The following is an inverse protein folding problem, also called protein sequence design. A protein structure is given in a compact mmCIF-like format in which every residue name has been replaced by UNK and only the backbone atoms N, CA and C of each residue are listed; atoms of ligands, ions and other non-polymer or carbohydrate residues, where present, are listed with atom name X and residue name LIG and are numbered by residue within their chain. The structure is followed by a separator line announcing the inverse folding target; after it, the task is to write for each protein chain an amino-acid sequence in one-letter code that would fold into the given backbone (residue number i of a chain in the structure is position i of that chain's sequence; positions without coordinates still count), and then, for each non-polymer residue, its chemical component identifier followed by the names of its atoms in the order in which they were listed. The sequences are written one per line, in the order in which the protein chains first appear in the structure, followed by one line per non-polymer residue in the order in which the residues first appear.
data_IF_699721168909
#
_entry.id   IF_699721168909
#
_cell.length_a   1.000
_cell.length_b   1.000
_cell.length_c   1.000
_cell.angle_alpha   90.00
_cell.angle_beta   90.00
_cell.angle_gamma   90.00
#
_symmetry.space_group_name_H-M   'P 1'
#
loop_
_entity.id
_entity.type
_entity.pdbx_description
1 polymer ?
#
# COMPACT_ATOMS: atom_id res chain seq x y z
N UNK A 1 -16.71 -38.97 60.32
CA UNK A 1 -15.79 -39.02 59.18
C UNK A 1 -14.66 -39.04 59.30
N UNK A 2 -13.39 -39.96 59.15
CA UNK A 2 -12.36 -39.93 59.68
C UNK A 2 -11.79 -39.84 58.37
N UNK A 3 -11.04 -38.75 57.87
CA UNK A 3 -10.12 -38.54 56.55
C UNK A 3 -8.72 -38.75 57.10
N UNK A 4 -8.22 -39.72 57.13
CA UNK A 4 -6.80 -40.01 57.28
C UNK A 4 -6.29 -41.44 56.97
N UNK A 5 -4.88 -41.14 56.37
CA UNK A 5 -4.19 -42.43 56.01
C UNK A 5 -3.79 -43.54 57.16
N UNK A 6 -4.59 -44.54 57.41
CA UNK A 6 -4.48 -45.63 58.57
C UNK A 6 -3.02 -46.58 58.67
N UNK A 7 -2.33 -45.90 59.08
CA UNK A 7 -0.76 -46.60 58.79
C UNK A 7 -0.88 -47.74 59.65
N UNK A 8 -2.22 -48.16 60.74
CA UNK A 8 -2.19 -49.28 61.64
C UNK A 8 -2.43 -50.32 61.11
N UNK A 9 -2.17 -51.63 60.86
CA UNK A 9 -2.50 -52.63 60.12
C UNK A 9 -3.58 -53.39 61.14
N UNK A 10 -2.85 -53.69 62.49
CA UNK A 10 -4.01 -54.02 63.54
C UNK A 10 -5.14 -53.34 63.58
N UNK A 11 -5.37 -52.08 63.31
CA UNK A 11 -6.55 -51.51 62.93
C UNK A 11 -7.82 -51.38 62.32
N UNK A 12 -7.64 -52.10 61.77
CA UNK A 12 -9.17 -52.86 60.68
C UNK A 12 -9.47 -54.19 61.42
N UNK A 13 -8.68 -55.24 61.55
CA UNK A 13 -8.91 -56.23 63.09
C UNK A 13 -9.65 -55.59 63.80
N UNK A 14 -8.98 -54.92 64.84
CA UNK A 14 -9.67 -54.48 66.40
C UNK A 14 -11.20 -53.53 65.56
N UNK A 15 -11.60 -52.93 64.91
CA UNK A 15 -12.69 -52.49 64.40
C UNK A 15 -13.62 -53.16 63.62
N UNK A 16 -13.09 -54.63 62.86
CA UNK A 16 -14.03 -55.85 62.95
C UNK A 16 -14.68 -56.47 63.38
N UNK A 17 -14.01 -56.33 65.23
CA UNK A 17 -14.08 -57.04 66.05
C UNK A 17 -15.43 -56.70 67.08
N UNK A 18 -15.00 -55.32 66.96
CA UNK A 18 -16.26 -54.04 67.71
C UNK A 18 -17.90 -54.44 67.57
N UNK A 19 -18.28 -54.64 68.38
CA UNK A 19 -19.68 -54.84 68.29
C UNK A 19 -20.35 -53.09 68.01
N UNK A 20 -21.07 -53.06 66.92
CA UNK A 20 -21.88 -51.27 67.06
C UNK A 20 -22.86 -51.52 68.35
N UNK A 21 -22.39 -50.17 69.23
CA UNK A 21 -23.52 -49.84 70.31
C UNK A 21 -25.20 -50.00 69.73
N UNK A 22 -25.99 -51.20 69.60
CA UNK A 22 -27.12 -50.58 69.42
C UNK A 22 -27.83 -51.70 68.41
N UNK A 23 -27.65 -52.33 67.08
CA UNK A 23 -28.31 -53.95 66.43
C UNK A 23 -27.14 -54.32 66.11
N UNK A 24 -26.92 -55.69 66.65
CA UNK A 24 -26.20 -56.80 66.03
C UNK A 24 -25.76 -57.02 64.62
N UNK A 25 -25.53 -55.93 64.21
CA UNK A 25 -24.78 -56.20 62.84
C UNK A 25 -23.56 -55.79 62.57
N UNK A 26 -22.72 -56.94 61.96
CA UNK A 26 -21.31 -56.66 61.55
C UNK A 26 -20.97 -55.00 60.79
N UNK A 27 -19.86 -54.60 60.88
CA UNK A 27 -19.71 -53.27 60.68
C UNK A 27 -19.27 -53.75 59.27
N UNK A 28 -19.37 -53.35 57.93
CA UNK A 28 -18.88 -53.46 56.64
C UNK A 28 -18.54 -52.18 56.14
N UNK A 29 -17.07 -52.37 56.37
CA UNK A 29 -16.25 -51.42 55.31
C UNK A 29 -16.13 -51.85 53.98
N UNK A 30 -16.66 -50.39 53.27
CA UNK A 30 -16.25 -50.54 51.63
C UNK A 30 -15.29 -49.45 51.28
N UNK A 31 -13.89 -50.23 50.77
CA UNK A 31 -12.54 -49.34 50.38
C UNK A 31 -13.43 -48.74 49.56
N UNK A 32 -13.77 -47.57 49.45
CA UNK A 32 -13.75 -46.77 47.73
C UNK A 32 -12.19 -46.65 47.39
N UNK A 33 -11.98 -47.24 46.53
CA UNK A 33 -10.32 -47.37 45.75
C UNK A 33 -10.94 -46.20 44.80
N UNK A 34 -9.97 -44.68 45.07
CA UNK A 34 -10.00 -43.69 44.20
C UNK A 34 -9.38 -44.30 42.89
N UNK A 35 -9.41 -44.55 41.73
CA UNK A 35 -9.03 -44.71 40.84
C UNK A 35 -8.16 -43.81 40.39
N UNK A 36 -6.78 -43.62 40.99
CA UNK A 36 -5.62 -43.03 39.86
C UNK A 36 -5.81 -42.94 38.91
N UNK A 37 -6.41 -41.34 38.27
CA UNK A 37 -6.22 -41.05 36.98
C UNK A 37 -4.37 -41.42 37.12
N UNK A 38 -3.86 -42.53 35.62
CA UNK A 38 -2.58 -41.61 35.48
C UNK A 38 -2.34 -40.67 35.01
N UNK A 39 -1.06 -40.58 35.19
CA UNK A 39 -0.68 -38.89 35.08
C UNK A 39 -0.86 -38.90 34.11
N UNK A 40 -0.04 -39.49 32.86
CA UNK A 40 -0.22 -39.75 31.33
C UNK A 40 -1.43 -39.32 31.21
N UNK A 41 -2.53 -40.00 31.53
CA UNK A 41 -4.30 -39.71 30.98
C UNK A 41 -4.06 -38.16 31.59
N UNK A 42 -4.15 -37.23 32.10
CA UNK A 42 -4.42 -35.82 32.69
C UNK A 42 -3.39 -35.43 31.82
N UNK A 43 -2.23 -35.43 31.75
CA UNK A 43 -1.26 -34.68 30.68
C UNK A 43 -2.05 -34.70 29.01
N UNK A 44 -2.54 -36.02 28.81
CA UNK A 44 -3.01 -35.92 27.27
C UNK A 44 -4.21 -34.81 27.55
N UNK A 45 -4.91 -34.88 28.34
CA UNK A 45 -5.91 -34.10 28.69
C UNK A 45 -6.27 -33.01 28.76
N UNK A 46 -5.27 -32.58 29.20
CA UNK A 46 -5.13 -30.97 30.00
C UNK A 46 -4.06 -30.12 28.31
N UNK A 47 -3.04 -30.47 28.18
CA UNK A 47 -2.04 -30.65 27.22
C UNK A 47 -1.99 -30.49 25.83
N UNK A 48 -2.62 -32.24 25.80
CA UNK A 48 -2.45 -32.71 24.57
C UNK A 48 -3.78 -31.97 23.09
N UNK A 49 -4.58 -32.57 24.46
CA UNK A 49 -6.14 -32.35 23.00
C UNK A 49 -6.89 -30.91 23.21
N UNK A 50 -6.29 -29.97 24.10
CA UNK A 50 -6.75 -28.54 23.66
C UNK A 50 -5.26 -28.23 22.56
N UNK A 51 -4.31 -28.36 22.53
CA UNK A 51 -3.51 -27.94 21.72
C UNK A 51 -3.98 -28.50 20.18
N UNK A 52 -4.48 -29.84 20.01
CA UNK A 52 -4.64 -30.54 18.81
C UNK A 52 -5.89 -30.25 18.46
N UNK A 53 -7.02 -29.77 19.36
CA UNK A 53 -8.29 -28.64 19.13
C UNK A 53 -8.10 -26.99 18.75
N UNK A 54 -6.81 -27.00 19.24
CA UNK A 54 -6.64 -25.61 18.59
C UNK A 54 -5.56 -25.00 17.15
N UNK A 55 -4.92 -26.28 17.05
CA UNK A 55 -4.32 -26.58 15.80
C UNK A 55 -5.52 -26.89 14.48
N UNK A 56 -6.60 -28.20 15.24
CA UNK A 56 -7.45 -28.53 14.00
C UNK A 56 -8.45 -26.98 13.82
N UNK A 57 -8.75 -26.56 15.20
CA UNK A 57 -9.21 -25.09 14.29
C UNK A 57 -8.43 -24.20 13.69
N UNK A 58 -7.20 -23.64 14.01
CA UNK A 58 -6.26 -22.78 13.36
C UNK A 58 -6.16 -23.28 11.62
N UNK A 59 -6.36 -24.57 11.39
CA UNK A 59 -5.91 -25.11 10.19
C UNK A 59 -7.20 -25.06 9.54
N UNK A 60 -8.21 -25.49 10.03
CA UNK A 60 -9.43 -25.34 9.21
C UNK A 60 -9.56 -23.45 9.28
N UNK A 61 -9.24 -22.71 10.00
CA UNK A 61 -9.21 -21.76 9.36
C UNK A 61 -8.21 -20.88 8.39
N UNK A 62 -7.38 -21.43 8.94
CA UNK A 62 -6.40 -21.37 7.43
C UNK A 62 -6.60 -22.23 6.08
N UNK A 63 -7.69 -23.41 6.31
CA UNK A 63 -8.02 -23.74 5.01
C UNK A 63 -9.32 -22.78 4.53
N UNK A 64 -10.19 -22.50 5.01
CA UNK A 64 -11.22 -21.16 4.95
C UNK A 64 -10.60 -20.22 4.58
N UNK A 65 -9.72 -19.71 5.05
CA UNK A 65 -8.77 -18.61 4.73
C UNK A 65 -7.85 -19.07 3.36
N UNK A 66 -7.56 -19.77 3.06
CA UNK A 66 -6.51 -20.84 1.70
C UNK A 66 -8.17 -20.93 0.54
N UNK A 67 -9.16 -21.05 1.11
CA UNK A 67 -10.03 -21.35 0.12
C UNK A 67 -10.11 -19.77 -0.80
N UNK A 68 -10.59 -19.12 0.28
CA UNK A 68 -10.49 -17.66 -0.33
C UNK A 68 -9.55 -17.12 -1.08
N UNK A 69 -8.04 -17.67 -1.16
CA UNK A 69 -7.25 -17.28 -1.88
C UNK A 69 -6.64 -17.39 -3.19
N UNK A 70 -7.72 -18.97 -3.24
CA UNK A 70 -8.28 -18.85 -4.86
C UNK A 70 -9.07 -18.00 -5.30
N UNK A 71 -9.55 -17.52 -4.58
CA UNK A 71 -10.71 -16.08 -4.51
C UNK A 71 -10.45 -15.13 -4.42
N UNK A 72 -9.23 -14.53 -4.92
CA UNK A 72 -8.53 -13.77 -4.62
C UNK A 72 -9.00 -11.95 -3.82
N UNK A 73 -9.10 -12.30 -2.57
CA UNK A 73 -10.23 -11.21 -1.91
C UNK A 73 -9.28 -11.11 -0.09
N UNK A 74 -8.61 -11.58 0.44
CA UNK A 74 -8.85 -11.17 1.48
C UNK A 74 -7.11 -10.68 2.59
N UNK A 75 -5.96 -11.36 1.94
CA UNK A 75 -4.73 -11.26 2.33
C UNK A 75 -3.80 -10.18 1.01
N UNK A 76 -4.27 -10.76 -0.27
CA UNK A 76 -3.80 -9.47 -1.07
C UNK A 76 -4.06 -8.07 -1.33
N UNK A 77 -4.96 -7.89 -0.27
CA UNK A 77 -5.62 -6.46 -0.51
C UNK A 77 -4.48 -5.85 0.60
N UNK A 78 -4.00 -6.71 1.59
CA UNK A 78 -3.03 -5.87 2.66
C UNK A 78 -1.83 -5.61 1.99
N UNK A 79 -1.09 -6.13 0.57
CA UNK A 79 -0.39 -6.10 0.19
C UNK A 79 -0.73 -5.06 -1.32
N UNK A 80 -1.59 -4.81 -1.47
CA UNK A 80 -1.80 -3.52 -2.12
C UNK A 80 -2.55 -1.84 -1.54
N UNK A 81 -2.12 -2.02 -0.46
CA UNK A 81 -2.11 -0.49 0.12
C UNK A 81 -0.98 0.29 -0.66
N UNK A 82 0.23 0.11 -0.86
CA UNK A 82 1.05 0.34 -1.38
C UNK A 82 1.21 0.79 -2.67
N UNK A 83 0.33 0.25 -3.59
CA UNK A 83 -0.36 0.48 -5.45
C UNK A 83 -0.27 1.18 -5.65
N UNK A 84 0.16 2.30 -6.64
CA UNK A 84 -0.41 3.47 -6.89
C UNK A 84 -1.97 3.10 -7.70
N UNK A 85 -2.76 3.98 -7.39
CA UNK A 85 -3.83 3.65 -8.18
C UNK A 85 -4.20 4.52 -9.35
N UNK A 86 -2.80 4.73 -10.25
CA UNK A 86 -2.60 5.60 -11.12
C UNK A 86 -3.75 4.44 -12.59
N UNK A 87 -4.37 5.82 -12.98
CA UNK A 87 -4.73 5.57 -14.33
C UNK A 87 -4.06 5.05 -15.30
N UNK A 88 -4.09 4.02 -15.44
CA UNK A 88 -2.91 3.65 -17.09
C UNK A 88 -3.19 3.92 -18.09
N UNK A 89 -3.21 3.99 -19.02
CA UNK A 89 -4.31 4.25 -20.48
C UNK A 89 -3.04 3.81 -21.21
N UNK A 90 -3.03 2.66 -21.78
CA UNK A 90 -2.59 2.32 -23.10
C UNK A 90 -2.76 3.43 -24.28
N UNK A 91 -1.32 3.03 -24.85
CA UNK A 91 -0.91 3.75 -26.42
C UNK A 91 -2.58 3.79 -26.92
N UNK A 92 -3.23 2.59 -27.32
CA UNK A 92 -4.12 2.70 -28.36
C UNK A 92 -5.32 3.26 -28.10
N UNK A 93 -5.62 3.35 -26.16
CA UNK A 93 -6.52 3.90 -25.58
C UNK A 93 -6.91 5.18 -26.20
N UNK A 94 -5.80 6.50 -26.40
CA UNK A 94 -5.47 7.21 -25.87
C UNK A 94 -5.97 8.20 -27.68
N UNK A 95 -7.13 8.43 -28.05
CA UNK A 95 -7.69 8.46 -29.26
C UNK A 95 -7.68 10.52 -28.96
N UNK A 96 -7.24 11.04 -27.62
CA UNK A 96 -7.38 12.42 -27.79
C UNK A 96 -6.00 13.21 -28.66
N UNK A 97 -5.89 14.25 -29.45
CA UNK A 97 -4.95 14.96 -30.53
C UNK A 97 -4.93 16.68 -30.26
N UNK A 98 -3.74 16.92 -30.55
CA UNK A 98 -3.95 18.46 -30.12
C UNK A 98 -4.53 18.98 -31.06
N UNK A 99 -5.30 18.45 -32.59
CA UNK A 99 -6.46 18.68 -33.30
C UNK A 99 -7.76 18.96 -32.27
N UNK A 100 -7.95 18.21 -31.23
CA UNK A 100 -8.89 18.15 -30.48
C UNK A 100 -9.19 19.20 -29.50
N UNK A 101 -7.67 19.82 -29.02
CA UNK A 101 -7.95 20.81 -28.23
C UNK A 101 -8.33 22.45 -28.68
N UNK A 102 -8.66 22.94 -28.59
CA UNK A 102 -9.14 24.15 -28.89
C UNK A 102 -8.64 25.14 -28.53
N UNK A 103 -7.53 26.57 -29.56
CA UNK A 103 -6.48 27.27 -28.64
C UNK A 103 -5.94 27.00 -28.26
N UNK A 104 -4.61 27.58 -27.28
CA UNK A 104 -3.48 26.89 -26.34
C UNK A 104 -2.44 26.91 -27.58
N UNK A 105 -2.02 27.56 -28.58
CA UNK A 105 -1.27 27.47 -29.92
C UNK A 105 -0.05 27.45 -29.31
N UNK A 106 0.31 28.79 -28.57
CA UNK A 106 1.28 28.59 -27.93
C UNK A 106 1.69 27.64 -26.84
N UNK A 107 0.86 26.91 -25.76
CA UNK A 107 0.69 26.17 -25.03
C UNK A 107 1.25 24.52 -26.07
N UNK A 108 0.45 24.79 -27.36
CA UNK A 108 1.40 23.22 -28.09
C UNK A 108 2.22 23.33 -28.82
N UNK A 109 2.44 24.51 -29.40
CA UNK A 109 3.94 24.61 -29.74
C UNK A 109 5.38 24.55 -28.59
N UNK A 110 4.73 24.72 -27.36
CA UNK A 110 5.47 24.37 -26.30
C UNK A 110 5.97 22.90 -26.35
N UNK A 111 4.39 22.42 -26.18
CA UNK A 111 4.78 20.85 -25.82
C UNK A 111 5.23 19.92 -26.94
N UNK A 112 5.14 20.76 -28.30
CA UNK A 112 5.27 19.56 -29.85
C UNK A 112 6.72 19.22 -29.56
N UNK A 113 7.37 19.94 -29.07
CA UNK A 113 8.99 19.65 -28.82
C UNK A 113 9.36 18.45 -27.87
N UNK A 114 8.48 18.38 -26.73
CA UNK A 114 8.16 16.97 -26.14
C UNK A 114 7.58 16.02 -27.15
N UNK A 115 6.92 15.92 -27.50
CA UNK A 115 6.24 15.14 -28.60
C UNK A 115 7.19 14.56 -29.61
N UNK A 116 8.46 15.36 -30.11
CA UNK A 116 9.30 14.99 -31.16
C UNK A 116 10.37 14.62 -30.27
N UNK A 117 10.70 15.00 -29.31
CA UNK A 117 11.90 13.70 -28.64
C UNK A 117 11.73 12.69 -28.17
N UNK A 118 9.72 12.22 -27.73
CA UNK A 118 9.58 10.62 -27.44
C UNK A 118 9.47 9.90 -29.02
N UNK A 119 9.67 10.42 -29.96
CA UNK A 119 9.07 10.10 -30.94
C UNK A 119 10.85 9.88 -31.85
N UNK A 120 11.72 10.90 -31.41
CA UNK A 120 13.13 11.00 -32.13
C UNK A 120 14.19 10.78 -30.95
N UNK A 121 13.91 9.95 -30.04
CA UNK A 121 15.30 10.25 -28.58
C UNK A 121 16.57 10.22 -29.15
N UNK A 122 16.93 9.88 -30.47
CA UNK A 122 18.35 9.38 -30.80
C UNK A 122 19.31 11.14 -31.24
N UNK A 123 18.12 11.66 -31.96
CA UNK A 123 18.22 12.64 -32.32
C UNK A 123 19.22 13.45 -31.30
N UNK A 124 18.47 13.89 -30.30
CA UNK A 124 18.43 15.06 -28.99
C UNK A 124 19.70 14.32 -28.04
N UNK A 125 19.80 12.97 -28.43
CA UNK A 125 21.44 12.64 -27.28
C UNK A 125 22.45 12.65 -28.48
N UNK A 126 21.79 12.86 -29.79
CA UNK A 126 23.36 12.91 -30.71
C UNK A 126 23.94 14.31 -30.35
N UNK A 127 23.21 15.05 -30.26
CA UNK A 127 23.60 16.66 -30.26
C UNK A 127 23.39 17.30 -28.81
N UNK A 128 23.64 16.11 -27.90
CA UNK A 128 23.58 16.39 -26.73
C UNK A 128 22.96 17.49 -26.21
N UNK A 129 21.64 17.71 -26.50
CA UNK A 129 20.43 18.23 -25.81
C UNK A 129 20.01 17.78 -24.17
N UNK A 130 19.82 18.40 -23.77
CA UNK A 130 19.15 18.11 -22.13
C UNK A 130 17.49 18.46 -22.50
N UNK A 131 16.60 17.03 -22.43
CA UNK A 131 15.39 17.77 -22.24
C UNK A 131 15.20 17.78 -21.30
N UNK A 132 13.89 18.68 -21.08
CA UNK A 132 13.00 19.00 -19.66
C UNK A 132 12.61 17.45 -19.20
N UNK A 133 12.86 16.96 -18.01
CA UNK A 133 12.58 15.78 -17.69
C UNK A 133 11.00 15.69 -16.98
N UNK A 134 10.64 16.85 -16.90
CA UNK A 134 9.50 17.39 -16.25
C UNK A 134 8.94 19.02 -17.06
N UNK A 135 7.25 19.00 -17.09
CA UNK A 135 6.86 20.27 -17.68
C UNK A 135 5.70 20.71 -17.10
N UNK A 136 5.88 21.50 -16.25
CA UNK A 136 4.66 22.20 -15.75
C UNK A 136 3.59 23.40 -16.52
N UNK A 137 2.00 22.23 -16.31
CA UNK A 137 1.19 23.07 -16.67
C UNK A 137 0.45 24.26 -15.92
N UNK A 138 0.50 25.65 -16.32
CA UNK A 138 0.23 26.42 -15.25
C UNK A 138 -1.23 27.25 -16.38
N UNK A 139 -2.45 27.20 -15.02
CA UNK A 139 -3.08 28.25 -15.48
C UNK A 139 -4.39 28.08 -14.55
N UNK A 140 -5.65 29.03 -15.24
CA UNK A 140 -6.61 28.94 -14.10
C UNK A 140 -7.63 27.83 -14.52
N UNK A 141 -8.18 27.16 -13.57
CA UNK A 141 -9.35 26.48 -13.70
C UNK A 141 -10.00 26.40 -15.21
N UNK A 142 -10.25 25.34 -15.34
CA UNK A 142 -11.17 24.83 -16.87
C UNK A 142 -10.24 24.96 -18.35
N UNK A 143 -9.45 25.79 -18.25
CA UNK A 143 -8.38 26.16 -19.21
C UNK A 143 -7.96 24.72 -20.26
N UNK A 144 -8.21 23.17 -19.66
CA UNK A 144 -7.91 22.03 -20.51
C UNK A 144 -6.85 21.51 -20.07
N UNK A 145 -5.82 21.58 -19.45
CA UNK A 145 -4.77 21.01 -18.86
C UNK A 145 -4.55 19.61 -18.65
N UNK A 146 -5.51 18.86 -18.09
CA UNK A 146 -5.82 17.82 -18.36
C UNK A 146 -5.80 17.17 -20.24
N UNK A 147 -6.98 17.93 -20.73
CA UNK A 147 -6.56 17.70 -21.91
C UNK A 147 -5.72 17.76 -22.89
N UNK A 148 -4.93 18.77 -22.70
CA UNK A 148 -3.93 19.28 -23.35
C UNK A 148 -2.87 17.70 -23.16
N UNK A 149 -2.63 17.41 -21.93
CA UNK A 149 -1.92 16.66 -21.52
C UNK A 149 -1.77 15.26 -22.15
N UNK A 150 -3.51 14.80 -22.05
CA UNK A 150 -3.91 13.74 -23.05
C UNK A 150 -3.49 14.16 -24.46
N UNK A 151 -3.55 14.79 -24.88
CA UNK A 151 -3.40 15.20 -26.32
C UNK A 151 -1.94 14.80 -26.67
N UNK A 152 -0.84 15.06 -25.97
CA UNK A 152 0.20 14.97 -25.97
C UNK A 152 0.42 13.85 -26.16
N UNK A 153 -0.02 12.81 -25.26
CA UNK A 153 0.40 11.59 -25.17
C UNK A 153 -0.10 10.79 -26.49
N UNK A 154 -1.26 11.26 -26.71
CA UNK A 154 -2.09 10.65 -28.06
C UNK A 154 -1.64 10.78 -29.10
N UNK A 155 -0.54 12.61 -29.07
CA UNK A 155 0.07 12.85 -30.55
C UNK A 155 1.65 11.81 -30.68
N UNK A 156 2.05 12.21 -29.02
CA UNK A 156 3.43 10.80 -28.86
C UNK A 156 3.00 9.39 -29.43
N UNK A 157 1.95 8.87 -28.79
CA UNK A 157 1.51 7.99 -29.21
C UNK A 157 2.04 6.72 -28.19
N UNK A 158 2.53 7.40 -27.44
CA UNK A 158 2.80 6.80 -25.73
C UNK A 158 2.23 6.04 -24.81
N UNK A 159 2.27 5.54 -24.13
CA UNK A 159 1.41 4.79 -22.23
C UNK A 159 1.29 6.63 -21.74
N UNK A 160 -0.09 6.86 -21.14
CA UNK A 160 -0.19 7.43 -20.15
C UNK A 160 -0.92 7.07 -19.00
N UNK A 161 0.12 7.39 -17.91
CA UNK A 161 -0.28 7.50 -16.28
C UNK A 161 -0.68 8.84 -16.27
N UNK A 162 -1.95 8.63 -15.53
CA UNK A 162 -2.90 9.69 -15.02
C UNK A 162 -3.12 9.66 -13.67
N UNK A 163 -2.40 10.45 -12.49
CA UNK A 163 -3.02 10.33 -10.87
C UNK A 163 -3.18 11.88 -10.64
N UNK A 164 -3.66 12.24 -9.98
CA UNK A 164 -4.20 13.11 -8.99
C UNK A 164 -3.72 13.70 -7.77
N UNK A 165 -2.41 14.57 -7.72
CA UNK A 165 -2.28 15.10 -6.53
C UNK A 165 -2.57 14.80 -5.51
N UNK A 166 -3.85 14.96 -5.24
CA UNK A 166 -4.65 14.42 -3.81
C UNK A 166 -5.05 12.87 -3.53
N UNK A 167 -4.59 12.16 -4.88
CA UNK A 167 -4.76 10.46 -4.32
C UNK A 167 -3.05 10.37 -3.68
N UNK A 168 -2.12 11.34 -3.68
CA UNK A 168 -1.32 10.83 -2.62
C UNK A 168 -0.97 11.36 -1.31
N UNK A 169 -1.82 11.92 -0.94
CA UNK A 169 -2.46 12.70 0.49
C UNK A 169 -2.94 11.24 1.17
N UNK A 170 -2.22 10.56 2.15
CA UNK A 170 -3.35 9.42 2.50
C UNK A 170 -3.18 9.89 4.14
N UNK A 171 -4.05 9.08 4.59
CA UNK A 171 -3.93 8.97 6.45
C UNK A 171 -2.97 8.59 6.87
N UNK A 172 -2.59 7.35 6.26
CA UNK A 172 -1.25 6.91 7.07
C UNK A 172 0.13 7.50 6.62
N UNK A 173 1.05 7.58 7.38
CA UNK A 173 2.32 8.05 7.31
C UNK A 173 3.17 7.02 6.33
N UNK A 174 3.69 7.50 5.08
CA UNK A 174 4.56 6.86 3.96
C UNK A 174 3.70 6.12 3.02
N UNK A 175 2.36 6.21 3.12
CA UNK A 175 1.53 5.67 2.00
C UNK A 175 1.52 6.52 0.43
N UNK A 176 1.75 7.75 0.74
CA UNK A 176 1.85 8.62 -0.59
C UNK A 176 3.36 8.43 -1.19
N UNK A 177 4.15 9.01 -0.19
CA UNK A 177 5.87 8.35 -1.15
C UNK A 177 5.71 6.26 -1.32
N UNK A 178 5.26 5.72 -0.82
CA UNK A 178 5.02 4.52 -1.74
C UNK A 178 4.22 4.40 -2.70
N UNK A 179 3.33 5.19 -3.00
CA UNK A 179 2.48 5.16 -3.86
C UNK A 179 3.81 6.21 -5.37
N UNK A 180 4.16 7.31 -4.32
CA UNK A 180 4.87 7.68 -5.67
C UNK A 180 6.27 6.97 -6.16
N UNK A 181 6.56 6.12 -5.45
CA UNK A 181 7.83 5.34 -5.92
C UNK A 181 7.34 3.99 -7.00
N UNK A 182 5.85 3.38 -6.19
CA UNK A 182 4.92 2.70 -7.29
C UNK A 182 4.85 3.07 -8.98
N UNK A 183 4.39 4.64 -8.72
CA UNK A 183 4.13 4.62 -9.95
C UNK A 183 5.12 5.22 -11.04
N UNK A 184 6.19 5.82 -10.19
CA UNK A 184 7.64 5.53 -11.46
C UNK A 184 8.40 4.48 -11.61
N UNK A 185 8.29 3.47 -10.71
CA UNK A 185 8.38 2.11 -11.11
C UNK A 185 8.01 1.42 -12.87
N UNK A 186 6.63 1.58 -12.18
CA UNK A 186 5.75 1.25 -13.42
C UNK A 186 6.02 1.98 -14.62
N UNK A 187 6.34 3.16 -14.50
CA UNK A 187 6.75 4.32 -15.52
C UNK A 187 8.09 4.02 -16.47
N UNK A 188 8.68 3.95 -15.33
CA UNK A 188 10.13 3.14 -16.29
C UNK A 188 10.18 1.65 -16.88
N UNK A 189 8.98 0.79 -16.47
CA UNK A 189 8.74 -0.72 -17.01
C UNK A 189 8.25 -0.12 -18.57
N UNK A 190 7.52 1.27 -18.41
CA UNK A 190 6.23 1.27 -19.64
C UNK A 190 6.88 2.09 -20.16
N UNK A 191 8.69 2.82 -19.85
CA UNK A 191 9.18 3.73 -21.18
C UNK A 191 9.73 3.32 -22.37
N UNK A 192 9.14 3.86 -23.72
CA UNK A 192 8.92 5.65 -23.55
C UNK A 192 7.25 5.67 -22.90
N UNK A 193 7.11 6.39 -21.87
CA UNK A 193 5.61 6.95 -21.53
C UNK A 193 5.53 8.55 -21.25
N UNK A 194 4.12 8.65 -20.64
CA UNK A 194 3.95 10.09 -20.28
C UNK A 194 3.38 9.97 -18.37
N UNK A 195 3.82 10.30 -17.84
CA UNK A 195 3.60 10.65 -16.22
C UNK A 195 2.62 12.23 -16.09
N UNK A 196 1.20 11.86 -16.31
CA UNK A 196 0.64 12.99 -15.59
C UNK A 196 0.23 13.35 -14.11
N UNK A 197 0.44 14.29 -13.44
CA UNK A 197 0.01 14.66 -11.83
C UNK A 197 -0.60 15.46 -12.31
N UNK A 198 -1.91 15.36 -11.93
CA UNK A 198 -2.77 16.62 -11.95
C UNK A 198 -2.80 17.48 -10.68
N UNK A 199 -3.29 18.40 -10.45
CA UNK A 199 -3.26 19.03 -9.24
C UNK A 199 -1.96 19.05 -8.12
N UNK A 200 -0.74 19.00 -8.50
CA UNK A 200 0.58 19.02 -7.88
C UNK A 200 0.85 19.58 -6.64
N UNK A 201 -0.19 21.10 -6.85
CA UNK A 201 -0.66 21.76 -4.75
C UNK A 201 -0.97 21.03 -4.22
N UNK A 202 -1.52 20.12 -4.25
CA UNK A 202 -2.29 19.44 -3.00
C UNK A 202 -0.83 18.73 -2.21
N UNK A 203 0.12 18.11 -3.13
CA UNK A 203 1.45 17.79 -2.04
C UNK A 203 2.46 18.36 -1.91
N UNK A 204 2.69 19.55 -3.31
CA UNK A 204 3.74 20.63 -3.34
C UNK A 204 4.11 21.59 -2.63
N UNK A 205 3.43 22.06 -2.10
CA UNK A 205 2.96 23.01 -1.33
C UNK A 205 3.87 23.69 -0.42
N UNK A 206 4.31 25.24 -0.63
CA UNK A 206 5.45 25.67 0.28
C UNK A 206 5.53 25.61 1.77
N UNK A 207 6.63 25.34 2.34
CA UNK A 207 6.84 25.16 3.62
C UNK A 207 6.45 26.49 4.38
N UNK A 208 6.10 27.61 4.28
CA UNK A 208 6.31 28.98 4.60
C UNK A 208 4.98 29.12 5.88
N UNK A 209 3.95 28.69 5.95
CA UNK A 209 3.44 28.89 6.59
C UNK A 209 2.09 27.52 7.13
N UNK A 210 2.93 26.59 7.31
CA UNK A 210 2.15 25.47 8.14
C UNK A 210 2.81 24.96 9.54
N UNK A 211 2.60 24.82 10.66
CA UNK A 211 3.13 24.53 11.81
C UNK A 211 3.11 23.27 12.42
N UNK A 212 2.00 23.00 11.96
CA UNK A 212 1.14 21.39 12.33
C UNK A 212 1.01 20.23 11.53
N UNK A 213 1.75 19.04 11.30
CA UNK A 213 0.86 18.31 10.38
C UNK A 213 0.57 17.63 9.69
N UNK A 214 1.65 18.26 8.97
CA UNK A 214 2.21 18.14 7.03
C UNK A 214 3.14 16.78 6.86
N UNK A 215 3.31 16.26 8.11
CA UNK A 215 5.00 15.06 7.55
C UNK A 215 4.88 14.09 6.81
N UNK A 216 3.71 13.91 6.26
CA UNK A 216 3.24 12.93 4.86
C UNK A 216 3.30 13.46 3.86
N UNK A 217 2.94 15.03 3.75
CA UNK A 217 3.13 15.47 1.94
C UNK A 217 4.19 15.64 1.95
N UNK A 218 5.19 15.95 3.29
CA UNK A 218 6.34 16.44 2.87
C UNK A 218 7.34 15.51 2.84
N UNK A 219 6.96 13.98 3.13
CA UNK A 219 7.57 12.81 2.82
C UNK A 219 7.25 12.35 1.81
N UNK A 220 5.92 13.05 1.31
CA UNK A 220 5.32 12.50 -0.32
C UNK A 220 6.43 13.13 -1.22
N UNK A 221 6.24 14.55 -0.87
CA UNK A 221 7.42 15.44 -1.84
C UNK A 221 8.95 14.83 -1.95
N UNK A 222 9.32 14.83 -1.25
CA UNK A 222 10.55 14.19 -0.88
C UNK A 222 10.80 13.45 -1.69
N UNK A 223 10.16 12.10 -1.54
CA UNK A 223 10.16 11.18 -2.36
C UNK A 223 10.19 11.25 -3.92
N UNK A 224 8.64 12.43 -3.97
CA UNK A 224 8.41 12.64 -5.78
C UNK A 224 10.08 13.37 -6.51
N UNK A 225 10.66 14.29 -5.33
CA UNK A 225 12.02 15.19 -5.78
C UNK A 225 13.17 14.03 -5.72
N UNK A 226 13.06 13.13 -5.25
CA UNK A 226 14.02 12.36 -5.10
C UNK A 226 13.54 10.92 -6.41
N UNK A 227 12.82 10.42 -6.50
CA UNK A 227 12.37 10.05 -8.08
C UNK A 227 12.60 10.75 -9.12
N UNK A 228 12.72 11.40 -8.71
CA UNK A 228 12.77 13.19 -10.69
C UNK A 228 14.33 13.12 -10.51
N UNK A 229 14.73 12.96 -9.49
CA UNK A 229 16.54 12.97 -9.59
C UNK A 229 17.39 12.37 -9.98
N UNK A 230 16.89 10.95 -9.51
CA UNK A 230 17.08 9.91 -9.94
C UNK A 230 16.66 8.88 -10.89
N UNK A 231 15.88 9.48 -12.03
CA UNK A 231 15.66 8.83 -12.87
C UNK A 231 16.45 9.40 -14.51
N UNK A 232 16.68 8.73 -15.19
CA UNK A 232 17.21 9.28 -16.41
C UNK A 232 16.05 9.40 -17.37
N UNK A 233 16.52 10.87 -17.73
CA UNK A 233 15.50 11.45 -18.16
C UNK A 233 15.89 10.88 -20.15
N UNK A 234 17.00 10.09 -20.75
CA UNK A 234 17.24 9.79 -21.69
C UNK A 234 16.52 8.14 -22.04
N UNK A 235 15.82 7.60 -20.69
CA UNK A 235 15.15 6.60 -21.21
C UNK A 235 13.42 6.76 -21.69
N UNK A 236 13.51 7.95 -21.94
CA UNK A 236 12.00 8.37 -22.52
C UNK A 236 10.96 8.74 -21.54
N UNK A 237 10.83 8.79 -20.57
CA UNK A 237 9.85 8.67 -19.19
C UNK A 237 9.27 10.64 -19.22
N UNK A 238 8.40 11.18 -19.64
CA UNK A 238 8.08 12.72 -19.50
C UNK A 238 7.21 12.78 -17.87
N UNK A 239 7.28 13.33 -16.90
CA UNK A 239 6.20 14.45 -15.92
C UNK A 239 5.55 15.50 -17.04
N UNK A 240 4.49 15.19 -17.05
CA UNK A 240 3.52 16.54 -16.47
C UNK A 240 2.93 16.86 -15.95
N UNK A 241 3.41 18.01 -14.96
CA UNK A 241 2.32 18.31 -13.70
C UNK A 241 1.49 19.40 -14.14
N UNK A 242 0.04 19.50 -13.33
CA UNK A 242 -0.57 20.67 -13.62
C UNK A 242 -1.02 21.24 -12.15
N UNK A 243 -1.04 22.67 -12.00
CA UNK A 243 -1.43 23.34 -11.34
C UNK A 243 -2.44 24.51 -11.59
N UNK A 244 -3.03 25.10 -10.95
CA UNK A 244 -4.29 26.33 -10.77
C UNK A 244 -3.33 27.30 -9.77
N UNK A 245 -2.39 26.84 -9.14
CA UNK A 245 -1.47 27.80 -8.28
C UNK A 245 -0.34 27.64 -8.14
N UNK A 246 0.42 28.41 -9.33
CA UNK A 246 2.15 27.93 -9.49
C UNK A 246 2.68 28.89 -8.10
N UNK A 247 2.06 29.98 -7.62
CA UNK A 247 2.70 30.70 -6.50
C UNK A 247 2.86 29.62 -5.24
N UNK A 248 1.75 28.64 -5.04
CA UNK A 248 1.83 28.49 -3.68
C UNK A 248 2.92 26.83 -3.78
N UNK A 249 3.75 26.65 -4.80
CA UNK A 249 4.52 25.79 -5.26
C UNK A 249 5.89 25.46 -3.88
N UNK A 250 6.88 24.79 -3.98
CA UNK A 250 7.90 24.63 -3.26
C UNK A 250 8.72 24.78 -4.61
N UNK A 251 9.50 25.59 -4.50
CA UNK A 251 10.81 25.96 -5.21
C UNK A 251 11.65 24.98 -5.34
N UNK A 252 11.21 23.94 -4.76
CA UNK A 252 12.49 22.64 -4.82
C UNK A 252 12.14 22.27 -5.97
N UNK A 253 11.17 22.22 -6.66
CA UNK A 253 10.19 21.28 -7.99
C UNK A 253 10.68 22.30 -9.18
N UNK A 254 10.75 23.13 -8.70
CA UNK A 254 11.07 24.66 -10.06
C UNK A 254 12.83 24.42 -10.53
N UNK A 255 13.34 23.44 -9.50
CA UNK A 255 15.35 23.46 -10.16
C UNK A 255 15.50 23.09 -11.55
N UNK A 256 16.25 23.01 -12.17
CA UNK A 256 16.82 22.52 -13.09
C UNK A 256 16.76 20.88 -12.78
N UNK A 257 16.52 19.97 -14.07
CA UNK A 257 16.40 18.45 -14.12
C UNK A 257 15.33 18.16 -13.50
N UNK A 258 14.02 19.12 -12.75
CA UNK A 258 13.09 18.67 -12.62
C UNK A 258 11.69 19.43 -13.22
N UNK A 259 10.89 20.16 -12.75
CA UNK A 259 10.14 20.97 -13.75
C UNK A 259 10.71 21.82 -14.00
N UNK A 260 11.51 22.19 -15.15
CA UNK A 260 12.36 23.09 -15.60
C UNK A 260 11.76 23.58 -16.61
N UNK A 261 10.52 23.49 -17.37
CA UNK A 261 9.78 24.39 -18.21
C UNK A 261 8.35 24.28 -18.06
N UNK A 262 7.66 25.69 -18.04
CA UNK A 262 6.36 26.19 -17.86
C UNK A 262 6.11 26.09 -19.11
N UNK A 263 4.32 25.99 -19.01
CA UNK A 263 3.81 25.93 -20.09
C UNK A 263 2.59 26.82 -19.73
N UNK A 264 2.05 27.78 -20.29
CA UNK A 264 1.21 28.76 -19.83
C UNK A 264 -0.08 28.34 -20.65
N UNK A 265 -1.26 28.46 -19.74
CA UNK A 265 -2.30 28.37 -20.42
C UNK A 265 -3.52 29.43 -19.90
N UNK A 266 -4.48 29.98 -20.85
CA UNK A 266 -5.18 30.85 -20.84
C UNK A 266 -6.29 31.04 -21.03
N UNK A 267 -7.41 31.47 -20.81
CA UNK A 267 -9.13 30.98 -20.61
C UNK A 267 -9.34 31.50 -21.89
#
# INVERSE_FOLDING_TARGET
YITGAISDPDFVSRLSSAKSPGKGGKIRFVKKLDKERSPLLDFILWWILPGMLMYWVFSSAIKRIGGMAKGGSGMGNFMQFGQSGAKVYAENDIKTRFSDVAGQDEAKDGLMEVVDFLHNPDKYNEVGAHLPKGVLLVGPPGTGKTLIARAVAGEAGVPFFSMSGSEFVQMFVGMGAAKVRDLFSQAQAKAPCIVFIDEIDAIAKSRENNISGNDEREQTLNQLLTEMDGFDGNKGVIILAATNRPDSLDKALLRPGRFDRRVQMEL
#
